data_IF_644541467476
#
_entry.id   IF_644541467476
#
_cell.length_a   1.000
_cell.length_b   1.000
_cell.length_c   1.000
_cell.angle_alpha   90.00
_cell.angle_beta   90.00
_cell.angle_gamma   90.00
#
_symmetry.space_group_name_H-M   'P 1'
#
loop_
_entity.id
_entity.type
_entity.pdbx_description
1 polymer ?
#
# COMPACT_ATOMS: atom_id res chain seq x y z
N UNK A 1 52.07 -11.27 45.76
CA UNK A 1 51.84 -10.72 43.84
C UNK A 1 50.65 -11.48 43.71
N UNK A 2 50.16 -12.78 44.48
CA UNK A 2 49.12 -13.42 43.70
C UNK A 2 47.80 -12.64 43.87
N UNK A 3 47.42 -11.30 44.75
CA UNK A 3 46.22 -10.30 45.10
C UNK A 3 46.19 -9.93 43.42
N UNK A 4 46.69 -9.56 43.14
CA UNK A 4 46.92 -8.42 41.96
C UNK A 4 46.32 -9.41 40.32
N UNK A 5 47.22 -10.46 40.40
CA UNK A 5 46.81 -11.43 39.73
C UNK A 5 44.88 -11.62 39.21
N UNK A 6 44.65 -12.15 40.51
CA UNK A 6 43.24 -12.68 40.79
C UNK A 6 41.88 -10.91 40.30
N UNK A 7 42.56 -9.73 40.81
CA UNK A 7 41.82 -8.76 40.86
C UNK A 7 42.11 -8.09 38.92
N UNK A 8 43.24 -8.11 38.54
CA UNK A 8 43.38 -8.21 36.73
C UNK A 8 42.52 -9.52 35.94
N UNK A 9 42.28 -10.62 36.38
CA UNK A 9 41.77 -11.54 36.08
C UNK A 9 39.83 -11.67 36.17
N UNK A 10 39.76 -10.82 37.78
CA UNK A 10 37.64 -10.70 37.39
C UNK A 10 37.33 -9.59 37.07
N UNK A 11 38.78 -8.60 36.73
CA UNK A 11 38.29 -7.49 35.73
C UNK A 11 38.28 -8.08 34.33
N UNK A 12 38.89 -8.25 33.81
CA UNK A 12 38.50 -8.91 32.68
C UNK A 12 37.85 -9.84 32.39
N UNK A 13 37.36 -10.78 33.30
CA UNK A 13 35.93 -11.73 33.40
C UNK A 13 35.14 -10.90 33.07
N UNK A 14 34.92 -9.45 34.02
CA UNK A 14 33.87 -8.51 33.90
C UNK A 14 33.68 -7.92 32.40
N UNK A 15 34.88 -7.63 32.26
CA UNK A 15 34.66 -6.58 30.79
C UNK A 15 34.13 -7.66 29.68
N UNK A 16 34.93 -9.14 29.46
CA UNK A 16 33.89 -10.23 28.32
C UNK A 16 32.84 -10.25 28.76
N UNK A 17 32.57 -10.28 29.81
CA UNK A 17 30.78 -10.86 30.00
C UNK A 17 30.06 -9.78 29.71
N UNK A 18 30.57 -7.70 30.46
CA UNK A 18 29.99 -6.66 29.73
C UNK A 18 29.99 -6.71 28.34
N UNK A 19 30.96 -6.86 27.80
CA UNK A 19 31.06 -7.15 26.24
C UNK A 19 30.04 -7.83 25.57
N UNK A 20 29.85 -8.76 25.72
CA UNK A 20 29.12 -9.66 25.04
C UNK A 20 27.56 -9.99 25.43
N UNK A 21 27.15 -9.62 26.61
CA UNK A 21 26.18 -9.05 26.91
C UNK A 21 25.43 -7.45 25.78
N UNK A 22 26.33 -6.58 25.98
CA UNK A 22 26.00 -5.08 25.20
C UNK A 22 25.50 -5.51 23.57
N UNK A 23 26.88 -6.51 23.32
CA UNK A 23 26.58 -7.18 21.74
C UNK A 23 25.17 -7.87 21.35
N UNK A 24 24.94 -8.48 22.25
CA UNK A 24 23.51 -9.57 22.08
C UNK A 24 22.34 -8.86 21.98
N UNK A 25 22.56 -7.47 22.86
CA UNK A 25 21.48 -6.62 23.16
C UNK A 25 21.21 -5.73 22.43
N UNK A 26 22.57 -5.08 21.61
CA UNK A 26 22.46 -4.58 20.60
C UNK A 26 21.95 -5.01 19.41
N UNK A 27 22.50 -6.47 18.90
CA UNK A 27 22.19 -6.69 17.90
C UNK A 27 20.80 -7.70 17.70
N UNK A 28 20.39 -7.64 18.56
CA UNK A 28 18.66 -7.78 18.75
C UNK A 28 17.48 -6.88 18.44
N UNK A 29 17.99 -5.80 19.16
CA UNK A 29 17.50 -4.88 18.95
C UNK A 29 17.41 -3.81 17.63
N UNK A 30 18.78 -3.87 17.05
CA UNK A 30 18.71 -3.88 15.34
C UNK A 30 17.97 -4.87 14.59
N UNK A 31 18.02 -5.82 14.67
CA UNK A 31 17.04 -6.62 13.81
C UNK A 31 15.83 -6.23 14.32
N UNK A 32 15.48 -5.72 15.08
CA UNK A 32 14.01 -5.57 15.72
C UNK A 32 13.51 -4.23 14.74
N UNK A 33 14.33 -3.53 14.69
CA UNK A 33 14.41 -1.88 13.37
C UNK A 33 14.26 -2.41 12.55
N UNK A 34 15.36 -3.12 12.16
CA UNK A 34 15.31 -3.49 10.80
C UNK A 34 13.94 -3.93 9.85
N UNK A 35 13.60 -4.76 10.41
CA UNK A 35 12.63 -5.77 10.36
C UNK A 35 11.12 -4.66 10.02
N UNK A 36 10.76 -3.67 11.54
CA UNK A 36 10.13 -2.42 11.79
C UNK A 36 10.26 -1.77 10.48
N UNK A 37 11.37 -0.98 10.29
CA UNK A 37 11.78 -0.32 9.09
C UNK A 37 11.12 -1.05 7.36
N UNK A 38 11.47 -2.14 7.43
CA UNK A 38 10.91 -2.90 6.23
C UNK A 38 9.56 -2.73 6.28
N UNK A 39 8.98 -3.25 7.44
CA UNK A 39 7.48 -3.47 6.98
C UNK A 39 6.57 -2.26 6.68
N UNK A 40 7.49 -0.70 7.26
CA UNK A 40 6.79 0.75 7.21
C UNK A 40 7.00 0.60 5.45
N UNK A 41 8.34 0.29 5.46
CA UNK A 41 9.01 1.00 3.74
C UNK A 41 7.70 0.53 3.13
N UNK A 42 7.40 -1.39 3.39
CA UNK A 42 6.43 -1.76 1.82
C UNK A 42 5.51 -1.51 2.12
N UNK A 43 4.63 -0.91 3.53
CA UNK A 43 3.48 -0.11 3.60
C UNK A 43 3.11 1.13 2.44
N UNK A 44 4.53 2.26 3.05
CA UNK A 44 3.94 3.25 2.31
C UNK A 44 4.44 2.98 0.69
N UNK A 45 5.15 2.17 0.36
CA UNK A 45 5.26 1.85 -1.20
C UNK A 45 3.72 1.85 -1.50
N UNK A 46 2.76 0.85 -0.56
CA UNK A 46 1.01 0.46 -1.43
C UNK A 46 0.30 1.33 -1.20
N UNK A 47 0.80 1.98 -0.26
CA UNK A 47 -0.21 3.38 -0.08
C UNK A 47 -0.18 4.46 -1.35
N UNK A 48 1.11 4.35 -1.54
CA UNK A 48 1.64 5.17 -2.79
C UNK A 48 1.37 4.84 -3.92
N UNK A 49 0.97 3.39 -3.83
CA UNK A 49 0.53 2.46 -4.73
C UNK A 49 -0.99 2.97 -5.25
N UNK A 50 -1.58 2.69 -3.92
CA UNK A 50 -3.14 2.65 -3.95
C UNK A 50 -3.51 4.59 -4.27
N UNK A 51 -3.08 5.42 -3.94
CA UNK A 51 -3.20 6.92 -4.18
C UNK A 51 -3.17 7.06 -5.61
N UNK A 52 -1.88 6.96 -6.53
CA UNK A 52 -1.99 6.74 -7.28
C UNK A 52 -2.88 6.11 -8.61
N UNK A 53 -2.92 4.98 -7.79
CA UNK A 53 -4.35 4.23 -8.82
C UNK A 53 -6.00 5.34 -8.29
N UNK A 54 -5.99 5.69 -7.79
CA UNK A 54 -7.28 6.42 -7.33
C UNK A 54 -7.30 8.01 -8.12
N UNK A 55 -6.12 8.13 -8.10
CA UNK A 55 -5.78 9.87 -8.30
C UNK A 55 -6.04 9.49 -10.06
N UNK A 56 -5.34 8.57 -10.78
CA UNK A 56 -5.85 8.51 -12.18
C UNK A 56 -7.17 7.57 -12.47
N UNK A 57 -7.85 7.20 -11.80
CA UNK A 57 -9.02 6.43 -11.52
C UNK A 57 -10.37 7.96 -11.71
N UNK A 58 -10.09 9.05 -10.83
CA UNK A 58 -10.46 9.86 -10.68
C UNK A 58 -10.57 10.94 -11.98
N UNK A 59 -9.48 10.46 -12.89
CA UNK A 59 -8.98 11.68 -13.70
C UNK A 59 -9.83 11.50 -14.75
N UNK A 60 -9.41 9.98 -15.03
CA UNK A 60 -10.04 9.53 -16.28
C UNK A 60 -11.54 9.21 -16.03
N UNK A 61 -12.21 9.14 -14.54
CA UNK A 61 -13.62 9.06 -14.50
C UNK A 61 -14.33 10.59 -14.71
N UNK A 62 -13.25 11.38 -14.55
CA UNK A 62 -13.83 12.55 -14.89
C UNK A 62 -13.68 12.92 -16.23
N UNK A 63 -12.75 12.53 -17.27
CA UNK A 63 -13.02 12.72 -18.44
C UNK A 63 -13.52 11.95 -19.44
N UNK A 64 -14.10 10.62 -18.94
CA UNK A 64 -15.37 9.73 -19.37
C UNK A 64 -16.30 10.63 -19.54
N UNK A 65 -16.92 11.74 -18.51
CA UNK A 65 -17.74 11.98 -18.19
C UNK A 65 -18.09 13.12 -19.24
N UNK A 66 -17.01 13.70 -19.44
CA UNK A 66 -16.89 14.87 -20.15
C UNK A 66 -16.64 15.11 -21.50
N UNK A 67 -15.84 14.06 -22.25
CA UNK A 67 -15.25 14.17 -23.10
C UNK A 67 -15.72 13.00 -24.19
N UNK A 68 -16.38 12.63 -25.20
CA UNK A 68 -16.70 11.12 -26.36
C UNK A 68 -14.92 11.44 -27.07
N UNK A 69 -14.12 10.53 -26.41
CA UNK A 69 -12.74 10.01 -27.17
C UNK A 69 -12.64 9.34 -28.04
N UNK A 70 -12.00 9.02 -29.42
CA UNK A 70 -11.74 8.08 -30.05
C UNK A 70 -10.56 7.35 -29.55
N UNK A 71 -9.47 8.04 -28.48
CA UNK A 71 -8.28 7.30 -28.26
C UNK A 71 -8.36 7.36 -26.95
N UNK A 72 -9.79 7.35 -26.14
CA UNK A 72 -9.95 6.30 -25.10
C UNK A 72 -9.34 4.69 -24.23
N UNK A 73 -9.17 4.53 -25.51
CA UNK A 73 -8.25 2.84 -25.28
C UNK A 73 -6.55 3.29 -24.62
N UNK A 74 -5.98 3.87 -25.11
CA UNK A 74 -4.64 5.05 -24.88
C UNK A 74 -4.92 5.32 -23.37
N UNK A 75 -5.68 6.20 -22.92
CA UNK A 75 -5.53 6.63 -21.85
C UNK A 75 -6.22 5.27 -20.63
N UNK A 76 -6.70 4.33 -20.92
CA UNK A 76 -7.19 3.15 -20.11
C UNK A 76 -5.23 2.52 -20.13
N UNK A 77 -4.47 2.34 -21.03
CA UNK A 77 -3.33 1.74 -20.64
C UNK A 77 -2.72 2.40 -19.18
N UNK A 78 -2.71 3.26 -18.68
CA UNK A 78 -2.15 3.89 -17.53
C UNK A 78 -2.80 3.31 -16.09
N UNK A 79 -4.05 2.99 -16.48
CA UNK A 79 -4.80 2.46 -15.33
C UNK A 79 -4.48 1.33 -15.57
N UNK A 80 -4.69 0.27 -16.32
CA UNK A 80 -4.69 -0.69 -16.72
C UNK A 80 -3.19 -1.54 -15.90
N UNK A 81 -1.84 -0.60 -16.45
CA UNK A 81 -0.63 -0.76 -15.30
C UNK A 81 -0.72 -0.52 -14.01
N UNK A 82 -1.33 0.45 -13.32
CA UNK A 82 -1.44 0.22 -11.39
C UNK A 82 -2.64 -0.51 -11.31
N UNK A 83 -3.44 -1.31 -11.88
CA UNK A 83 -4.48 -2.60 -11.89
C UNK A 83 -3.21 -3.67 -11.76
N UNK A 84 -2.25 -3.97 -12.62
CA UNK A 84 -1.72 -4.81 -12.46
C UNK A 84 -0.35 -5.13 -12.13
N UNK A 85 0.12 -3.62 -11.33
CA UNK A 85 1.17 -3.48 -9.85
C UNK A 85 0.09 -3.66 -8.77
N UNK A 86 -1.09 -3.60 -8.73
CA UNK A 86 -1.72 -3.57 -7.45
C UNK A 86 -1.73 -5.10 -7.17
N UNK A 87 -2.20 -6.35 -8.61
CA UNK A 87 -2.55 -7.63 -8.82
C UNK A 87 -1.25 -8.16 -8.07
N UNK A 88 -0.09 -7.50 -8.29
CA UNK A 88 1.28 -8.39 -7.74
C UNK A 88 1.57 -8.20 -6.36
N UNK A 89 0.80 -7.56 -5.62
CA UNK A 89 1.57 -6.87 -4.12
C UNK A 89 0.27 -7.36 -3.12
N UNK A 90 -1.41 -7.47 -3.62
CA UNK A 90 -2.34 -6.94 -2.70
C UNK A 90 -2.98 -8.17 -2.94
N UNK A 91 -3.96 -8.30 -1.66
CA UNK A 91 -4.87 -9.09 -1.44
C UNK A 91 -6.12 -9.11 -2.88
N UNK A 92 -6.76 -10.31 -2.79
CA UNK A 92 -7.47 -10.34 -3.56
C UNK A 92 -8.89 -9.40 -3.86
N UNK A 93 -9.09 -9.01 -2.38
CA UNK A 93 -10.28 -8.18 -2.43
C UNK A 93 -10.02 -6.78 -3.23
N UNK A 94 -8.60 -6.33 -2.85
CA UNK A 94 -8.24 -5.23 -3.31
C UNK A 94 -8.21 -5.37 -4.62
N UNK A 95 -7.36 -6.48 -5.29
CA UNK A 95 -7.75 -6.62 -6.53
C UNK A 95 -8.78 -6.41 -7.27
N UNK A 96 -9.85 -6.86 -7.19
CA UNK A 96 -11.20 -7.45 -7.29
C UNK A 96 -12.17 -5.87 -7.06
N UNK A 97 -11.83 -4.95 -6.20
CA UNK A 97 -12.45 -3.37 -6.16
C UNK A 97 -11.41 -2.69 -7.06
N UNK A 98 -10.27 -2.76 -7.36
CA UNK A 98 -9.29 -2.06 -8.45
C UNK A 98 -9.58 -2.26 -10.08
N UNK A 99 -10.68 -3.61 -9.98
CA UNK A 99 -10.91 -3.97 -11.04
C UNK A 99 -12.21 -4.35 -11.87
N UNK A 100 -12.81 -3.68 -10.69
CA UNK A 100 -14.63 -3.10 -10.36
C UNK A 100 -14.21 -1.49 -11.19
N UNK A 101 -13.41 -0.55 -10.73
CA UNK A 101 -13.07 1.06 -10.74
C UNK A 101 -12.73 0.92 -11.87
N UNK A 102 -12.39 -0.38 -12.57
CA UNK A 102 -11.63 0.01 -14.33
C UNK A 102 -12.39 -0.21 -14.91
N UNK A 103 -13.24 -1.22 -15.01
CA UNK A 103 -14.36 -1.64 -15.45
C UNK A 103 -15.81 -0.36 -15.65
N UNK A 104 -15.96 -0.03 -14.23
CA UNK A 104 -16.98 1.42 -14.26
C UNK A 104 -16.13 2.56 -15.24
N UNK A 105 -14.92 2.78 -15.21
CA UNK A 105 -14.40 3.39 -15.75
C UNK A 105 -14.57 3.22 -17.51
N UNK A 106 -14.49 1.90 -18.16
CA UNK A 106 -14.34 1.59 -19.39
C UNK A 106 -15.95 1.84 -20.32
N UNK A 107 -16.70 1.34 -19.00
CA UNK A 107 -18.18 1.68 -19.15
C UNK A 107 -18.89 2.80 -18.95
N UNK A 108 -18.24 4.06 -18.67
CA UNK A 108 -18.40 5.63 -18.80
C UNK A 108 -17.81 5.80 -20.28
N UNK A 109 -16.81 5.49 -20.67
CA UNK A 109 -16.24 6.03 -22.06
C UNK A 109 -17.17 5.20 -22.97
N UNK A 110 -17.69 3.96 -22.74
CA UNK A 110 -18.63 3.64 -23.71
C UNK A 110 -19.75 4.14 -23.35
N UNK A 111 -20.16 4.71 -22.97
CA UNK A 111 -21.56 5.14 -22.84
C UNK A 111 -21.36 6.74 -22.90
N UNK A 112 -22.38 7.57 -23.86
CA UNK A 112 -22.44 8.81 -24.39
C UNK A 112 -22.99 10.04 -23.33
N UNK A 113 -22.15 10.98 -22.92
CA UNK A 113 -22.53 11.70 -22.13
C UNK A 113 -24.04 11.91 -21.43
N UNK A 114 -23.33 11.53 -19.69
CA UNK A 114 -24.59 11.55 -18.43
C UNK A 114 -24.43 12.81 -18.49
N UNK A 115 -25.56 13.09 -18.12
CA UNK A 115 -25.96 14.82 -17.34
C UNK A 115 -25.18 14.46 -16.25
N UNK A 116 -24.79 15.41 -15.30
CA UNK A 116 -25.05 15.23 -13.65
C UNK A 116 -26.13 14.84 -12.96
N UNK A 117 -26.99 14.91 -13.62
CA UNK A 117 -28.59 14.41 -12.85
C UNK A 117 -28.85 12.64 -13.28
N UNK A 118 -28.15 12.38 -14.29
CA UNK A 118 -28.00 11.00 -14.19
C UNK A 118 -27.00 10.23 -13.88
N UNK A 119 -26.05 11.18 -13.06
CA UNK A 119 -24.68 10.38 -12.30
C UNK A 119 -25.43 10.47 -11.22
N UNK A 120 -25.78 11.34 -10.84
CA UNK A 120 -26.53 11.37 -9.07
C UNK A 120 -27.67 10.68 -9.20
N UNK A 121 -28.31 10.48 -9.85
CA UNK A 121 -29.19 9.17 -9.68
C UNK A 121 -28.86 7.73 -9.82
N UNK A 122 -27.98 7.58 -10.85
CA UNK A 122 -27.21 6.30 -10.89
C UNK A 122 -26.33 6.12 -9.67
N UNK A 123 -25.54 7.33 -8.79
CA UNK A 123 -24.99 6.69 -7.70
C UNK A 123 -25.87 6.57 -6.33
N UNK A 124 -26.98 7.66 -6.36
CA UNK A 124 -28.27 7.38 -5.45
C UNK A 124 -28.94 6.04 -5.60
N UNK A 125 -29.51 5.76 -6.46
CA UNK A 125 -29.83 4.55 -7.10
C UNK A 125 -29.15 2.59 -6.75
N UNK A 126 -28.40 3.13 -7.34
CA UNK A 126 -27.13 2.05 -7.12
C UNK A 126 -26.17 1.96 -6.03
N UNK A 127 -26.31 2.61 -4.93
CA UNK A 127 -25.38 3.18 -4.22
C UNK A 127 -23.82 2.51 -4.39
N UNK A 128 -23.33 2.58 -5.84
CA UNK A 128 -22.41 2.41 -6.15
C UNK A 128 -20.96 3.46 -6.07
N UNK A 129 -20.35 3.37 -4.94
CA UNK A 129 -19.17 4.64 -4.90
C UNK A 129 -17.85 3.43 -5.27
N UNK A 130 -17.61 3.18 -6.24
CA UNK A 130 -16.89 1.87 -6.35
C UNK A 130 -15.33 2.83 -5.69
N UNK A 131 -14.93 3.65 -5.80
CA UNK A 131 -13.49 4.37 -5.32
C UNK A 131 -13.59 4.16 -3.67
N UNK A 132 -14.81 4.60 -3.23
CA UNK A 132 -15.15 4.08 -1.31
C UNK A 132 -14.76 2.21 -1.42
N UNK A 133 -15.17 1.65 -2.01
CA UNK A 133 -15.04 0.16 -1.85
C UNK A 133 -13.54 -0.67 -2.19
N UNK A 134 -12.81 0.49 -2.94
CA UNK A 134 -11.46 0.18 -3.40
C UNK A 134 -10.88 0.51 -2.14
N UNK A 135 -10.87 2.31 -1.21
CA UNK A 135 -10.65 2.78 -0.63
C UNK A 135 -10.81 2.28 0.84
N UNK A 136 -11.84 1.41 1.11
CA UNK A 136 -12.45 0.33 2.09
C UNK A 136 -11.47 -0.91 2.19
N UNK A 137 -11.28 -1.63 1.27
CA UNK A 137 -10.13 -2.55 0.68
C UNK A 137 -8.74 -2.06 1.00
N UNK A 138 -7.84 -1.37 0.19
CA UNK A 138 -6.91 -1.05 0.98
C UNK A 138 -6.81 -0.28 2.29
N UNK A 139 -7.45 0.40 2.80
CA UNK A 139 -7.16 0.79 4.42
C UNK A 139 -7.48 -0.59 5.18
N UNK A 140 -8.65 -1.58 4.93
CA UNK A 140 -8.24 -3.14 5.91
C UNK A 140 -6.94 -3.45 5.68
N UNK A 141 -6.35 -3.69 4.52
CA UNK A 141 -5.06 -4.64 3.93
C UNK A 141 -4.01 -3.48 4.33
N UNK A 142 -3.93 -1.84 4.52
CA UNK A 142 -2.71 -1.43 5.16
C UNK A 142 -2.88 -1.46 6.85
N UNK A 143 -4.14 -1.95 7.14
CA UNK A 143 -4.60 -2.19 8.94
C UNK A 143 -3.64 -3.75 8.92
N UNK A 144 -4.03 -4.35 8.50
CA UNK A 144 -4.00 -5.82 8.32
C UNK A 144 -2.11 -6.47 8.95
N UNK A 145 -1.80 -5.63 7.57
CA UNK A 145 -0.02 -5.62 7.04
C UNK A 145 0.89 -5.20 8.13
N UNK A 146 1.84 -6.11 8.29
CA UNK A 146 2.30 -6.35 9.26
C UNK A 146 2.50 -6.82 10.91
N UNK A 147 1.12 -7.15 10.99
CA UNK A 147 0.32 -7.80 12.27
C UNK A 147 0.69 -9.02 12.41
N UNK A 148 1.73 -9.86 11.56
CA UNK A 148 2.03 -11.39 11.86
C UNK A 148 3.72 -11.88 12.20
#
# INVERSE_FOLDING_TARGET
>A
MEAAYISALAALAGTAIGGLTSFATSWTIQRAQTRAQRVANERDKREALFGKFVDEAAKLYADALQNKREDAAALMIGIYGLTSRIRLISSARVVQSAEAVTQIIMDAYLSPNMTLQELRDTWVERHIDPLRDFSEACREELRTFGKF
#
